data_IF_320446383408
#
_entry.id   IF_320446383408
#
_cell.length_a   1.000
_cell.length_b   1.000
_cell.length_c   1.000
_cell.angle_alpha   90.00
_cell.angle_beta   90.00
_cell.angle_gamma   90.00
#
_symmetry.space_group_name_H-M   'P 1'
#
loop_
_entity.id
_entity.type
_entity.pdbx_description
1 polymer ?
#
# COMPACT_ATOMS: atom_id res chain seq x y z
N UNK A 1 -12.24 25.88 15.34
CA UNK A 1 -11.80 26.21 13.64
C UNK A 1 -11.29 24.58 13.27
N UNK A 2 -12.44 23.85 12.81
CA UNK A 2 -12.51 22.44 12.73
C UNK A 2 -11.27 22.10 11.51
N UNK A 3 -10.47 20.94 11.82
CA UNK A 3 -9.90 20.31 10.86
C UNK A 3 -9.97 19.46 10.60
N UNK A 4 -10.94 19.33 9.28
CA UNK A 4 -11.60 18.22 8.38
C UNK A 4 -10.32 17.76 7.68
N UNK A 5 -9.73 16.37 8.26
CA UNK A 5 -9.13 15.46 7.58
C UNK A 5 -9.80 14.55 6.64
N UNK A 6 -10.05 15.04 5.37
CA UNK A 6 -11.16 14.42 4.71
C UNK A 6 -9.85 13.20 4.18
N UNK A 7 -9.59 11.80 4.57
CA UNK A 7 -9.60 10.72 4.33
C UNK A 7 -10.41 9.76 3.53
N UNK A 8 -10.97 10.72 2.46
CA UNK A 8 -12.13 9.60 1.36
C UNK A 8 -11.36 8.47 1.35
N UNK A 9 -11.67 7.28 1.75
CA UNK A 9 -11.74 5.81 1.85
C UNK A 9 -12.45 5.40 0.01
N UNK A 10 -13.17 6.52 -0.62
CA UNK A 10 -14.37 6.16 -1.80
C UNK A 10 -13.46 5.81 -2.89
N UNK A 11 -12.22 5.36 -3.24
CA UNK A 11 -11.64 5.82 -4.49
C UNK A 11 -11.56 4.09 -5.36
N UNK A 12 -11.36 3.12 -4.19
CA UNK A 12 -11.48 1.48 -4.42
C UNK A 12 -12.36 0.93 -4.88
N UNK A 13 -13.69 1.42 -5.30
CA UNK A 13 -15.13 0.60 -5.76
C UNK A 13 -14.96 0.49 -7.15
N UNK A 14 -13.99 -0.48 -7.71
CA UNK A 14 -13.52 -0.67 -8.83
C UNK A 14 -12.99 -2.25 -8.97
N UNK A 15 -12.80 -3.11 -7.55
CA UNK A 15 -12.20 -4.40 -7.50
C UNK A 15 -12.53 -5.67 -6.87
N UNK A 16 -14.13 -5.56 -7.04
CA UNK A 16 -14.86 -6.47 -6.09
C UNK A 16 -14.49 -7.92 -7.13
N UNK A 17 -13.58 -8.17 -7.59
CA UNK A 17 -13.79 -9.73 -8.10
C UNK A 17 -14.20 -10.81 -6.96
N UNK A 18 -14.84 -12.00 -7.73
CA UNK A 18 -14.91 -13.02 -6.58
C UNK A 18 -14.14 -13.80 -6.27
N UNK A 19 -13.25 -13.74 -7.16
CA UNK A 19 -11.39 -14.20 -6.19
C UNK A 19 -10.87 -13.87 -4.94
N UNK A 20 -11.45 -12.57 -4.75
CA UNK A 20 -10.42 -11.90 -3.47
C UNK A 20 -10.95 -11.88 -2.18
N UNK A 21 -12.57 -12.70 -1.92
CA UNK A 21 -13.31 -12.76 -0.86
C UNK A 21 -12.93 -14.48 -0.30
N UNK A 22 -12.53 -14.45 1.07
CA UNK A 22 -12.69 -15.36 2.43
C UNK A 22 -13.85 -15.44 2.87
N UNK A 23 -14.28 -16.84 2.80
CA UNK A 23 -15.78 -16.92 3.65
C UNK A 23 -15.49 -18.72 4.58
N UNK A 24 -14.90 -18.99 3.53
CA UNK A 24 -14.03 -20.83 4.40
C UNK A 24 -13.52 -20.05 5.96
N UNK A 25 -13.95 -20.33 7.02
CA UNK A 25 -13.34 -20.14 8.37
C UNK A 25 -11.78 -20.58 8.53
N UNK A 26 -11.74 -21.53 7.78
CA UNK A 26 -10.15 -22.18 7.57
C UNK A 26 -9.52 -21.34 6.61
N UNK A 27 -9.37 -21.14 5.65
CA UNK A 27 -9.29 -19.89 4.92
C UNK A 27 -8.84 -18.99 5.53
N UNK A 28 -9.37 -17.92 6.48
CA UNK A 28 -9.54 -16.98 7.25
C UNK A 28 -9.26 -17.25 8.35
N UNK A 29 -9.11 -18.26 8.85
CA UNK A 29 -7.80 -18.47 10.11
C UNK A 29 -6.56 -18.70 9.52
N UNK A 30 -6.18 -19.45 8.11
CA UNK A 30 -4.71 -19.11 7.69
C UNK A 30 -4.26 -17.80 7.61
N UNK A 31 -5.47 -16.53 7.13
CA UNK A 31 -4.69 -15.47 6.80
C UNK A 31 -4.56 -14.30 8.06
N UNK A 32 -5.71 -15.22 8.80
CA UNK A 32 -5.10 -14.20 10.51
C UNK A 32 -3.73 -14.58 10.79
N UNK A 33 -3.85 -16.01 10.94
CA UNK A 33 -2.33 -16.69 11.34
C UNK A 33 -1.18 -15.92 10.65
N UNK A 34 -1.16 -16.21 9.07
CA UNK A 34 0.13 -15.45 8.13
C UNK A 34 0.10 -14.13 9.38
N UNK A 35 -0.76 -12.80 9.78
CA UNK A 35 -0.65 -11.79 9.80
C UNK A 35 0.17 -11.83 11.77
N UNK A 36 -0.74 -12.89 12.10
CA UNK A 36 0.11 -12.84 13.72
C UNK A 36 1.37 -13.19 13.41
N UNK A 37 1.70 -14.47 12.81
CA UNK A 37 3.67 -14.97 12.55
C UNK A 37 4.44 -14.03 11.44
N UNK A 38 3.85 -13.24 10.90
CA UNK A 38 4.66 -12.00 11.09
C UNK A 38 4.81 -10.66 11.35
N UNK A 39 3.87 -10.73 12.81
CA UNK A 39 3.74 -9.39 12.96
C UNK A 39 3.33 -8.11 12.34
N UNK A 40 2.22 -8.86 11.39
CA UNK A 40 1.64 -7.19 10.43
C UNK A 40 1.48 -6.57 11.16
N UNK A 41 1.41 -5.15 11.21
CA UNK A 41 0.26 -3.77 11.68
C UNK A 41 -0.80 -4.06 11.28
N UNK A 42 -1.83 -3.71 11.49
CA UNK A 42 -3.10 -3.27 11.50
C UNK A 42 -3.62 -2.43 11.85
N UNK A 43 -4.96 -1.73 10.92
CA UNK A 43 -5.32 -0.44 11.66
C UNK A 43 -6.57 -1.17 11.73
N UNK A 44 -7.60 -0.73 13.17
CA UNK A 44 -8.81 -1.02 13.74
C UNK A 44 -9.26 0.71 13.46
N UNK A 45 -10.64 0.71 12.55
CA UNK A 45 -11.58 1.42 12.58
C UNK A 45 -12.96 1.26 13.33
N UNK A 46 -12.96 2.32 13.83
CA UNK A 46 -14.68 2.19 14.59
C UNK A 46 -15.09 3.52 14.80
N UNK A 47 -15.88 3.39 14.72
CA UNK A 47 -17.29 5.32 14.54
C UNK A 47 -16.23 6.36 15.21
N UNK A 48 -15.77 6.35 16.36
CA UNK A 48 -14.89 7.18 17.12
C UNK A 48 -13.48 7.56 17.04
N UNK A 49 -13.05 6.84 16.04
CA UNK A 49 -11.68 6.93 15.28
C UNK A 49 -10.83 5.56 14.70
N UNK A 50 -9.43 5.59 15.50
CA UNK A 50 -9.03 4.20 14.67
C UNK A 50 -7.35 4.18 16.09
N UNK A 51 -7.06 2.99 15.82
CA UNK A 51 -6.26 2.11 16.16
C UNK A 51 -5.50 1.63 15.18
N UNK A 52 -4.02 1.68 15.83
CA UNK A 52 -3.13 0.86 14.80
C UNK A 52 -2.72 -0.43 16.00
N UNK A 53 -2.51 -1.39 15.76
CA UNK A 53 -3.07 -2.86 16.50
C UNK A 53 -1.51 -3.96 16.06
N UNK A 54 -2.05 -4.87 16.19
CA UNK A 54 -1.35 -6.33 16.05
C UNK A 54 -2.45 -7.61 16.05
N UNK A 55 -1.93 -8.37 15.28
CA UNK A 55 -2.92 -9.52 15.97
C UNK A 55 -1.88 -10.62 16.74
N UNK A 56 -2.61 -10.96 18.24
CA UNK A 56 -1.53 -11.72 18.70
C UNK A 56 -1.53 -13.20 19.27
N UNK A 57 -3.10 -13.41 18.91
CA UNK A 57 -3.19 -14.93 18.64
C UNK A 57 -4.91 -15.20 17.72
N UNK A 58 -4.51 -16.13 17.06
CA UNK A 58 -5.63 -17.01 16.40
C UNK A 58 -6.06 -18.36 16.53
N UNK A 59 -7.27 -18.29 17.36
CA UNK A 59 -8.00 -19.20 17.88
C UNK A 59 -8.93 -19.97 16.31
N UNK A 60 -8.48 -21.12 15.70
CA UNK A 60 -9.44 -21.41 15.06
C UNK A 60 -10.62 -22.15 15.20
N UNK A 61 -10.49 -22.81 16.17
CA UNK A 61 -11.45 -23.67 16.51
C UNK A 61 -12.52 -23.04 17.22
N UNK A 62 -12.34 -22.30 18.17
CA UNK A 62 -13.26 -20.81 18.45
C UNK A 62 -13.45 -20.26 17.48
N UNK A 63 -12.81 -19.69 15.92
CA UNK A 63 -12.97 -18.92 15.34
C UNK A 63 -13.15 -17.43 15.71
N UNK A 64 -11.81 -17.25 16.68
CA UNK A 64 -11.56 -16.00 17.18
C UNK A 64 -10.26 -15.49 17.25
N UNK A 65 -10.00 -14.08 17.44
CA UNK A 65 -8.87 -13.56 17.11
C UNK A 65 -8.65 -12.52 18.19
N UNK A 66 -7.15 -12.75 19.11
CA UNK A 66 -6.81 -11.70 19.57
C UNK A 66 -6.53 -10.65 19.14
N UNK A 67 -6.20 -8.89 19.39
CA UNK A 67 -5.35 -8.36 19.54
C UNK A 67 -5.30 -6.82 20.24
N UNK A 68 -4.01 -6.25 20.13
CA UNK A 68 -3.08 -5.46 20.83
C UNK A 68 -4.38 -4.93 21.68
N UNK A 69 -4.11 -4.46 22.84
CA UNK A 69 -4.82 -3.07 23.56
C UNK A 69 -4.21 -1.52 23.14
N UNK A 70 -5.05 -1.07 23.07
CA UNK A 70 -4.77 0.72 22.69
C UNK A 70 -3.52 0.95 23.80
N UNK A 71 -2.96 2.25 23.56
CA UNK A 71 -2.33 2.77 24.55
C UNK A 71 -3.43 4.19 25.46
N UNK A 72 -4.26 4.51 24.78
CA UNK A 72 -4.81 5.66 25.35
C UNK A 72 -6.14 4.98 25.56
N UNK A 73 -6.71 4.81 26.84
CA UNK A 73 -8.26 4.32 27.21
C UNK A 73 -9.73 4.69 26.75
N UNK A 74 -9.28 5.79 25.79
CA UNK A 74 -10.35 6.44 25.46
C UNK A 74 -10.51 5.83 23.71
N UNK A 75 -9.44 5.31 23.14
CA UNK A 75 -9.76 4.51 22.00
C UNK A 75 -10.22 2.95 22.19
N UNK A 76 -9.77 2.80 23.45
CA UNK A 76 -10.57 1.10 24.09
C UNK A 76 -11.76 0.84 24.27
N UNK A 77 -12.45 2.22 24.86
CA UNK A 77 -13.59 1.96 25.19
C UNK A 77 -14.30 2.44 24.14
N UNK A 78 -13.82 3.35 23.12
CA UNK A 78 -14.73 3.24 22.19
C UNK A 78 -14.63 2.05 21.07
N UNK A 79 -13.78 0.82 21.00
CA UNK A 79 -13.72 -0.35 19.88
C UNK A 79 -14.75 -1.17 21.16
N UNK A 80 -14.89 -1.33 22.19
CA UNK A 80 -15.88 -2.06 23.46
C UNK A 80 -16.81 -1.24 23.52
N UNK A 81 -17.37 0.04 22.57
CA UNK A 81 -18.66 0.51 22.53
C UNK A 81 -18.98 0.71 20.70
N UNK A 82 -17.80 0.51 20.09
CA UNK A 82 -18.41 -0.13 18.54
C UNK A 82 -19.81 -0.68 18.21
N UNK A 83 -20.17 -0.85 17.39
CA UNK A 83 -20.98 -1.70 16.81
C UNK A 83 -20.89 -2.73 15.41
N UNK A 84 -19.41 -2.37 15.60
CA UNK A 84 -18.55 -3.08 14.40
C UNK A 84 -17.26 -2.37 13.70
N UNK A 85 -15.98 -2.94 13.66
CA UNK A 85 -14.53 -2.46 13.58
C UNK A 85 -14.31 -3.15 12.43
N UNK A 86 -13.69 -2.53 11.16
CA UNK A 86 -12.78 -2.62 10.09
C UNK A 86 -11.71 -2.70 10.64
N UNK A 87 -11.13 -3.91 10.40
CA UNK A 87 -9.68 -3.62 10.22
C UNK A 87 -9.22 -3.92 8.61
N UNK A 88 -7.84 -3.54 8.41
CA UNK A 88 -7.07 -3.47 7.79
C UNK A 88 -5.92 -3.25 7.80
N UNK A 89 -4.67 -3.72 6.45
CA UNK A 89 -3.25 -4.45 6.75
C UNK A 89 -3.31 -4.39 5.45
N UNK A 90 -1.67 -4.31 5.10
CA UNK A 90 -1.32 -4.55 3.53
C UNK A 90 -0.21 -5.08 3.61
N UNK A 91 0.02 -6.34 3.82
CA UNK A 91 1.49 -7.31 4.14
C UNK A 91 1.51 -7.40 3.26
N UNK A 92 3.24 -7.50 2.81
CA UNK A 92 4.01 -7.47 1.58
C UNK A 92 3.06 -6.48 0.03
N UNK A 93 2.23 -5.76 0.13
CA UNK A 93 1.54 -5.05 -0.83
C UNK A 93 0.43 -5.66 -1.10
N UNK A 94 -0.33 -6.67 -0.66
CA UNK A 94 -1.58 -7.26 -0.31
C UNK A 94 -2.55 -7.00 0.79
N UNK A 95 -3.57 -5.96 -0.25
CA UNK A 95 -4.81 -5.62 1.05
C UNK A 95 -5.29 -6.70 1.65
N UNK A 96 -5.01 -6.74 3.11
CA UNK A 96 -6.35 -7.59 3.80
C UNK A 96 -7.24 -6.83 4.52
N UNK A 97 -8.74 -6.78 4.50
CA UNK A 97 -9.42 -6.25 5.16
C UNK A 97 -10.61 -7.13 5.19
N UNK A 98 -10.78 -6.36 6.61
CA UNK A 98 -12.17 -7.31 7.03
C UNK A 98 -13.33 -6.52 8.09
N UNK A 99 -14.26 -7.00 8.56
CA UNK A 99 -15.11 -6.09 9.18
C UNK A 99 -15.50 -7.09 10.49
N UNK A 100 -16.05 -6.63 11.97
CA UNK A 100 -16.28 -7.60 13.20
C UNK A 100 -17.23 -6.74 13.23
N UNK A 101 -18.21 -8.14 14.26
CA UNK A 101 -18.95 -7.44 15.36
C UNK A 101 -18.22 -6.50 16.11
N UNK A 102 -18.89 -5.93 17.28
CA UNK A 102 -18.25 -5.57 18.28
C UNK A 102 -17.21 -6.55 19.34
N UNK A 103 -15.78 -6.16 19.64
CA UNK A 103 -14.83 -6.79 20.47
C UNK A 103 -14.73 -6.81 21.76
N UNK A 104 -14.79 -8.10 22.44
CA UNK A 104 -14.93 -8.02 23.97
C UNK A 104 -13.15 -7.72 24.35
N UNK A 105 -13.29 -7.26 25.33
CA UNK A 105 -12.42 -7.04 26.67
C UNK A 105 -11.98 -9.19 27.04
N UNK A 106 -10.21 -9.02 26.85
CA UNK A 106 -9.76 -10.52 27.63
C UNK A 106 -8.34 -9.71 28.05
N UNK A 107 -7.86 -10.97 28.31
CA UNK A 107 -5.99 -10.73 28.48
C UNK A 107 -5.31 -11.17 27.35
N UNK A 108 -4.47 -11.57 27.09
CA UNK A 108 -3.03 -11.98 26.62
C UNK A 108 -1.84 -12.05 27.58
N UNK A 109 -1.38 -13.08 27.67
CA UNK A 109 0.13 -13.39 28.67
C UNK A 109 -0.03 -12.02 29.57
N UNK A 110 -1.35 -11.94 30.35
CA UNK A 110 -1.56 -11.30 31.69
C UNK A 110 -2.02 -9.93 31.89
N UNK A 111 -1.56 -9.46 30.33
CA UNK A 111 -2.07 -8.11 30.23
C UNK A 111 -3.55 -7.42 29.79
N UNK A 112 -3.93 -6.27 29.19
CA UNK A 112 -5.66 -6.41 29.03
C UNK A 112 -5.46 -6.68 26.92
N UNK A 113 -6.49 -6.83 26.63
CA UNK A 113 -6.39 -7.00 25.00
C UNK A 113 -7.94 -6.97 24.55
N UNK A 114 -7.93 -6.99 23.20
CA UNK A 114 -9.32 -7.30 22.40
C UNK A 114 -9.10 -8.93 21.99
N UNK A 115 -10.62 -9.43 22.04
CA UNK A 115 -10.97 -11.07 20.99
C UNK A 115 -12.02 -10.28 20.39
N UNK A 116 -11.89 -10.47 18.92
CA UNK A 116 -12.92 -10.67 18.23
C UNK A 116 -13.35 -12.01 17.64
N UNK A 117 -14.76 -12.36 17.62
CA UNK A 117 -15.20 -13.44 16.55
C UNK A 117 -14.13 -13.45 15.21
N UNK A 118 -14.12 -14.36 14.38
CA UNK A 118 -13.85 -14.15 12.90
C UNK A 118 -14.68 -13.36 11.99
N UNK A 119 -14.67 -13.04 10.98
CA UNK A 119 -15.46 -11.98 10.02
C UNK A 119 -16.28 -12.89 9.07
N UNK A 120 -17.08 -12.84 8.92
CA UNK A 120 -18.00 -13.35 8.08
C UNK A 120 -17.36 -13.63 6.53
N UNK A 121 -16.66 -12.46 6.38
CA UNK A 121 -15.71 -12.34 4.78
C UNK A 121 -14.76 -11.45 5.65
N UNK A 122 -13.28 -11.87 4.87
CA UNK A 122 -12.45 -11.64 4.52
C UNK A 122 -11.77 -11.37 3.43
N UNK A 123 -11.48 -10.10 2.88
CA UNK A 123 -10.95 -9.84 1.46
C UNK A 123 -9.40 -9.57 1.69
N UNK A 124 -8.59 -10.53 0.60
CA UNK A 124 -7.67 -10.23 0.47
C UNK A 124 -7.25 -9.81 -1.12
N UNK A 125 -7.20 -8.82 -1.21
CA UNK A 125 -6.73 -8.25 -2.61
C UNK A 125 -5.38 -8.04 -2.88
N UNK A 126 -4.80 -8.71 -4.34
CA UNK A 126 -3.73 -8.56 -4.64
C UNK A 126 -3.97 -7.97 -6.06
N UNK A 127 -3.78 -6.91 -6.23
CA UNK A 127 -4.05 -6.14 -7.57
C UNK A 127 -2.52 -5.99 -8.42
N UNK A 128 -1.60 -6.56 -8.25
CA UNK A 128 -0.34 -6.23 -8.43
C UNK A 128 0.01 -7.72 -9.49
N UNK A 129 -0.07 -7.57 -10.32
CA UNK A 129 0.64 -8.90 -11.47
C UNK A 129 1.78 -8.38 -11.37
N UNK A 130 3.01 -7.65 -10.92
CA UNK A 130 4.31 -7.58 -10.87
C UNK A 130 4.63 -6.98 -9.38
N UNK A 131 5.71 -7.49 -9.05
CA UNK A 131 6.15 -7.19 -7.81
C UNK A 131 7.29 -5.74 -8.05
N UNK A 132 7.28 -4.53 -7.12
CA UNK A 132 7.53 -3.47 -7.36
C UNK A 132 8.60 -3.63 -5.99
N UNK A 133 9.59 -3.08 -6.61
CA UNK A 133 10.84 -2.20 -5.72
C UNK A 133 10.49 -0.88 -5.63
N UNK A 134 11.56 -0.44 -4.54
CA UNK A 134 11.65 1.09 -4.13
C UNK A 134 12.96 1.71 -4.49
N UNK A 135 12.97 2.95 -5.45
CA UNK A 135 14.13 3.19 -6.28
C UNK A 135 14.95 3.67 -5.17
N UNK A 136 16.62 3.75 -5.19
CA UNK A 136 17.31 4.07 -3.95
C UNK A 136 17.23 5.83 -3.73
N UNK A 137 17.20 6.25 -2.34
CA UNK A 137 17.19 7.34 -2.09
C UNK A 137 18.32 8.30 -2.35
N UNK A 138 19.51 7.62 -1.63
CA UNK A 138 20.82 7.81 -2.39
C UNK A 138 21.21 7.74 -4.19
N UNK A 139 21.25 8.94 -4.57
CA UNK A 139 21.45 8.78 -6.16
C UNK A 139 20.50 8.43 -6.83
N UNK A 140 19.46 9.13 -6.55
CA UNK A 140 18.19 8.80 -7.67
C UNK A 140 17.99 8.58 -8.72
N UNK A 141 17.27 7.70 -9.02
CA UNK A 141 16.98 7.45 -10.52
C UNK A 141 16.50 8.59 -11.29
N UNK A 142 16.20 9.18 -12.46
CA UNK A 142 15.64 10.17 -12.97
C UNK A 142 14.64 9.31 -14.34
N UNK A 143 14.20 10.59 -14.47
CA UNK A 143 12.82 10.66 -15.50
C UNK A 143 12.58 11.83 -16.10
N UNK A 144 13.04 11.84 -17.87
CA UNK A 144 12.66 12.48 -18.29
C UNK A 144 11.95 12.89 -19.66
N UNK A 145 11.39 13.95 -19.80
CA UNK A 145 10.44 13.66 -21.17
C UNK A 145 9.68 14.90 -21.28
N UNK A 146 8.58 14.90 -22.36
CA UNK A 146 7.67 15.96 -22.45
C UNK A 146 6.77 15.80 -21.69
N UNK A 147 6.05 17.12 -21.05
CA UNK A 147 4.56 16.96 -21.00
C UNK A 147 3.75 17.30 -22.24
N UNK A 148 2.33 17.06 -22.54
CA UNK A 148 1.57 17.25 -23.21
C UNK A 148 1.46 19.08 -23.96
N UNK A 149 2.04 19.96 -23.40
CA UNK A 149 2.12 20.86 -23.70
C UNK A 149 3.55 21.40 -24.59
N UNK A 150 4.76 20.33 -24.00
CA UNK A 150 5.57 20.12 -25.23
C UNK A 150 6.46 20.26 -24.28
N UNK A 151 6.52 21.02 -22.92
CA UNK A 151 7.47 21.32 -21.90
C UNK A 151 8.30 20.37 -21.17
N UNK A 152 9.55 20.61 -21.42
CA UNK A 152 10.73 19.19 -20.27
C UNK A 152 9.99 19.31 -19.38
N UNK A 153 10.58 17.75 -18.63
CA UNK A 153 10.02 17.29 -17.22
C UNK A 153 11.59 16.72 -16.91
N UNK A 154 11.82 16.80 -15.46
CA UNK A 154 12.56 15.99 -14.95
C UNK A 154 12.27 15.95 -13.35
N UNK A 155 11.62 14.08 -13.30
CA UNK A 155 11.21 13.76 -12.08
C UNK A 155 12.36 12.64 -11.63
N UNK A 156 11.64 12.18 -10.03
CA UNK A 156 12.32 11.40 -9.59
C UNK A 156 11.42 9.97 -9.48
N UNK A 157 12.16 8.51 -9.70
CA UNK A 157 11.69 7.86 -10.04
C UNK A 157 11.39 7.41 -8.45
N UNK A 158 10.29 7.18 -7.99
CA UNK A 158 9.91 6.47 -6.72
C UNK A 158 9.98 4.62 -6.61
N UNK A 159 9.15 4.12 -7.61
CA UNK A 159 9.24 2.90 -7.09
C UNK A 159 9.91 2.40 -8.92
N UNK A 160 9.85 0.98 -9.55
CA UNK A 160 9.90 0.04 -10.53
C UNK A 160 9.47 -1.21 -10.38
N UNK A 161 8.43 -1.80 -11.52
CA UNK A 161 8.44 -2.63 -11.53
C UNK A 161 8.35 -3.64 -13.13
N UNK A 162 8.16 -4.59 -13.69
CA UNK A 162 8.06 -4.74 -14.82
C UNK A 162 6.81 -4.42 -15.61
N UNK A 163 5.62 -3.92 -15.00
CA UNK A 163 4.53 -3.30 -15.95
C UNK A 163 4.78 -1.64 -15.68
N UNK A 164 5.65 -0.99 -15.43
CA UNK A 164 5.54 0.36 -15.01
C UNK A 164 6.36 0.54 -14.26
N UNK A 165 6.37 2.17 -13.78
CA UNK A 165 7.25 3.00 -13.17
C UNK A 165 6.33 4.28 -11.93
N UNK A 166 6.78 4.45 -10.78
CA UNK A 166 6.07 5.19 -10.19
C UNK A 166 7.33 6.45 -10.13
N UNK A 167 6.34 7.51 -10.60
CA UNK A 167 7.40 8.86 -10.07
C UNK A 167 6.94 9.81 -9.34
N UNK A 168 7.64 11.12 -8.68
CA UNK A 168 7.69 11.43 -7.77
C UNK A 168 8.04 12.84 -8.17
N UNK A 169 6.98 14.35 -8.50
CA UNK A 169 7.87 15.34 -8.58
C UNK A 169 7.09 16.27 -7.76
N UNK A 170 7.43 17.74 -7.14
CA UNK A 170 6.48 19.04 -6.53
C UNK A 170 6.03 19.84 -7.79
N UNK A 171 6.30 19.46 -9.03
CA UNK A 171 6.01 20.42 -10.29
C UNK A 171 4.38 20.23 -10.71
N UNK A 172 3.73 21.19 -10.25
CA UNK A 172 2.26 21.93 -10.38
C UNK A 172 1.16 21.27 -11.56
N UNK A 173 2.34 21.35 -12.71
CA UNK A 173 2.12 21.30 -13.79
C UNK A 173 1.06 19.65 -14.42
N UNK A 174 1.75 18.79 -12.92
CA UNK A 174 1.10 17.47 -13.46
C UNK A 174 -0.49 17.31 -13.02
N UNK A 175 -0.77 18.26 -12.36
CA UNK A 175 -2.57 18.70 -11.75
C UNK A 175 -2.99 18.52 -12.92
N UNK A 176 -2.90 18.84 -14.46
CA UNK A 176 -3.51 18.75 -15.52
C UNK A 176 -3.01 17.61 -16.42
N UNK A 177 -2.84 16.98 -15.78
CA UNK A 177 -2.24 15.65 -17.02
C UNK A 177 -4.01 14.48 -16.25
N UNK A 178 -4.54 13.66 -17.31
CA UNK A 178 -5.80 12.92 -16.52
C UNK A 178 -4.99 11.52 -17.03
N UNK A 179 -5.83 10.91 -15.95
CA UNK A 179 -5.22 9.43 -16.52
C UNK A 179 -5.68 8.45 -17.50
N UNK A 180 -4.76 8.26 -18.26
CA UNK A 180 -4.81 7.75 -19.54
C UNK A 180 -3.96 8.54 -20.75
N UNK A 181 -3.35 9.76 -19.99
CA UNK A 181 -2.25 10.46 -20.88
C UNK A 181 -0.92 9.25 -21.36
N UNK A 182 -0.51 9.79 -22.16
CA UNK A 182 0.39 9.12 -22.67
C UNK A 182 1.61 10.06 -23.37
N UNK A 183 2.65 9.64 -22.90
CA UNK A 183 4.25 10.16 -22.20
C UNK A 183 4.77 9.86 -23.50
N UNK A 184 5.02 9.84 -24.86
CA UNK A 184 6.10 9.22 -25.86
C UNK A 184 7.53 9.91 -25.30
N UNK A 185 8.87 8.88 -25.50
CA UNK A 185 10.34 8.78 -25.91
C UNK A 185 10.21 9.33 -24.52
N UNK A 186 9.99 8.95 -23.22
CA UNK A 186 10.60 8.87 -22.01
C UNK A 186 11.44 8.08 -21.77
N UNK A 187 12.57 8.83 -20.86
CA UNK A 187 13.92 8.34 -20.52
C UNK A 187 14.26 8.14 -19.53
N UNK A 188 14.20 7.02 -18.78
CA UNK A 188 14.60 6.41 -17.61
C UNK A 188 16.17 6.39 -17.38
N UNK A 189 16.75 7.74 -16.46
CA UNK A 189 18.61 7.42 -16.08
C UNK A 189 18.34 6.19 -14.35
N UNK A 190 18.75 5.18 -15.12
CA UNK A 190 19.15 4.11 -14.10
C UNK A 190 20.21 3.96 -13.11
N UNK A 191 20.79 5.40 -12.91
CA UNK A 191 21.99 5.38 -12.00
C UNK A 191 22.87 4.57 -12.15
N UNK A 192 24.04 4.43 -12.97
CA UNK A 192 25.15 2.88 -13.09
C UNK A 192 24.52 2.05 -14.38
N UNK A 193 23.01 1.97 -14.44
CA UNK A 193 21.85 0.26 -14.52
C UNK A 193 22.09 1.28 -16.13
N UNK A 194 22.41 2.46 -16.89
CA UNK A 194 21.93 2.62 -17.91
C UNK A 194 21.12 3.61 -18.30
N UNK A 195 20.22 3.72 -19.85
CA UNK A 195 19.15 4.42 -19.52
C UNK A 195 18.44 3.19 -20.39
N UNK A 196 16.55 3.66 -20.44
CA UNK A 196 15.86 2.95 -21.06
C UNK A 196 14.61 3.86 -21.38
N UNK A 197 14.70 3.69 -22.73
CA UNK A 197 13.68 4.82 -23.33
C UNK A 197 12.54 3.94 -23.76
N UNK A 198 11.13 4.50 -23.43
CA UNK A 198 9.78 4.22 -23.15
C UNK A 198 8.81 4.85 -23.51
N UNK A 199 7.51 4.36 -23.99
CA UNK A 199 6.19 5.09 -24.37
C UNK A 199 5.52 5.12 -22.80
N UNK A 200 5.56 5.77 -22.01
CA UNK A 200 4.38 5.87 -20.58
C UNK A 200 3.38 6.35 -20.75
N UNK A 201 2.28 5.55 -20.00
CA UNK A 201 1.22 6.03 -19.79
C UNK A 201 0.39 6.30 -18.38
N UNK A 202 -0.10 7.30 -18.00
CA UNK A 202 -0.48 7.95 -16.88
C UNK A 202 -1.82 7.20 -16.11
N UNK A 203 -1.77 6.28 -15.32
CA UNK A 203 -2.90 5.24 -14.34
C UNK A 203 -3.37 5.76 -13.47
N UNK A 204 -2.22 6.24 -12.47
CA UNK A 204 -2.81 6.88 -11.19
C UNK A 204 -2.29 8.28 -11.00
N UNK A 205 -2.90 9.46 -10.31
CA UNK A 205 -2.14 10.30 -9.77
C UNK A 205 -2.46 10.75 -8.17
N UNK A 206 -1.87 10.37 -7.56
CA UNK A 206 -1.97 11.30 -6.09
C UNK A 206 -1.04 12.20 -5.94
N UNK A 207 -1.82 13.31 -5.09
CA UNK A 207 -1.01 14.63 -4.00
C UNK A 207 -1.10 14.16 -3.01
N UNK A 208 0.19 15.28 -2.27
CA UNK A 208 -0.08 15.24 -0.50
C UNK A 208 0.42 16.54 -0.40
N UNK A 209 -0.28 17.56 0.78
CA UNK A 209 0.15 18.57 1.01
C UNK A 209 1.13 17.81 2.30
N UNK A 210 2.07 18.93 2.15
CA UNK A 210 3.49 18.73 3.19
C UNK A 210 3.13 20.06 4.40
N UNK A 211 3.78 19.65 5.32
CA UNK A 211 3.44 20.81 6.82
C UNK A 211 3.85 22.07 6.38
N UNK A 212 4.99 22.25 5.22
CA UNK A 212 5.11 23.89 4.97
C UNK A 212 4.57 24.24 4.08
N UNK A 213 3.03 23.75 3.52
CA UNK A 213 1.94 23.86 2.87
C UNK A 213 2.60 23.58 1.42
N UNK A 214 3.57 22.75 1.14
CA UNK A 214 3.91 22.39 -0.67
C UNK A 214 3.57 20.94 -0.52
N UNK A 215 3.11 21.15 -1.71
CA UNK A 215 2.52 19.57 -2.62
C UNK A 215 3.97 18.59 -3.10
N UNK A 216 3.62 17.80 -3.04
CA UNK A 216 4.21 16.48 -3.51
C UNK A 216 3.51 15.62 -4.16
N UNK A 217 3.43 15.15 -5.52
CA UNK A 217 2.79 14.61 -6.36
C UNK A 217 3.23 13.34 -6.66
N UNK A 218 2.68 11.93 -6.70
CA UNK A 218 3.07 10.57 -6.82
C UNK A 218 2.30 10.38 -8.51
N UNK A 219 3.02 9.86 -9.10
CA UNK A 219 2.33 9.66 -10.37
C UNK A 219 2.72 7.88 -10.82
N UNK A 220 2.17 7.00 -11.45
CA UNK A 220 1.77 5.63 -11.61
C UNK A 220 2.05 5.61 -13.12
N UNK A 221 2.80 5.13 -14.00
CA UNK A 221 2.66 5.60 -15.24
C UNK A 221 2.81 3.67 -15.90
N UNK A 222 2.29 3.07 -16.77
CA UNK A 222 2.40 1.71 -17.01
C UNK A 222 3.15 2.03 -18.36
N UNK A 223 4.21 0.89 -18.43
CA UNK A 223 4.70 1.00 -20.12
C UNK A 223 3.70 0.36 -20.86
N UNK A 224 3.92 1.16 -22.34
CA UNK A 224 3.05 0.87 -23.51
C UNK A 224 3.60 -0.11 -24.03
N UNK A 225 5.00 -0.49 -24.54
CA UNK A 225 4.94 -1.79 -24.33
C UNK A 225 6.93 -1.62 -23.66
N UNK A 226 7.61 -2.85 -23.27
CA UNK A 226 8.81 -3.34 -22.82
C UNK A 226 9.39 -4.19 -23.83
N UNK A 227 10.12 -3.80 -24.85
CA UNK A 227 11.08 -4.60 -25.55
C UNK A 227 12.40 -5.38 -24.26
N UNK A 228 12.57 -6.53 -25.02
CA UNK A 228 13.16 -7.30 -23.95
C UNK A 228 14.13 -7.45 -23.77
N UNK A 229 14.99 -6.77 -24.25
CA UNK A 229 16.19 -5.91 -23.84
C UNK A 229 16.08 -5.08 -22.85
N UNK A 230 15.05 -4.08 -22.64
CA UNK A 230 14.46 -3.12 -21.34
C UNK A 230 13.75 -4.38 -20.12
N UNK A 231 13.32 -5.17 -20.67
CA UNK A 231 12.42 -5.75 -19.58
C UNK A 231 13.48 -6.41 -19.07
N UNK A 232 14.52 -7.22 -19.49
CA UNK A 232 15.93 -7.97 -18.84
C UNK A 232 16.71 -7.12 -18.08
N UNK A 233 16.60 -5.44 -18.55
CA UNK A 233 17.35 -4.91 -17.57
C UNK A 233 16.77 -4.57 -16.60
N UNK A 234 15.48 -4.40 -16.75
CA UNK A 234 14.58 -4.10 -15.24
C UNK A 234 14.41 -5.37 -14.55
N UNK A 235 14.56 -5.97 -14.90
CA UNK A 235 14.75 -7.38 -13.90
C UNK A 235 15.88 -7.89 -13.38
N UNK A 236 16.87 -7.56 -14.20
CA UNK A 236 18.05 -7.85 -13.26
C UNK A 236 18.45 -6.44 -12.35
N UNK A 237 17.79 -5.29 -12.39
CA UNK A 237 18.06 -4.04 -11.89
C UNK A 237 17.56 -4.32 -10.34
N UNK A 238 16.00 -4.84 -10.72
CA UNK A 238 14.56 -5.22 -9.89
C UNK A 238 15.74 -6.14 -8.52
N UNK A 239 15.53 -7.60 -8.76
CA UNK A 239 16.53 -8.54 -8.24
C UNK A 239 17.86 -8.02 -7.25
N UNK A 240 18.52 -7.07 -8.16
CA UNK A 240 19.58 -6.75 -7.55
C UNK A 240 19.40 -5.26 -5.98
N UNK A 241 18.14 -4.57 -6.19
CA UNK A 241 17.82 -3.59 -5.57
C UNK A 241 16.55 -4.35 -4.47
N UNK A 242 15.77 -5.21 -4.69
CA UNK A 242 15.42 -6.37 -3.57
C UNK A 242 16.75 -6.93 -2.59
N UNK A 243 17.77 -7.72 -3.08
CA UNK A 243 19.03 -8.43 -2.41
C UNK A 243 19.74 -7.00 -1.71
N UNK A 244 19.92 -6.20 -2.21
CA UNK A 244 20.49 -4.98 -1.42
C UNK A 244 19.27 -4.86 -0.08
N UNK A 245 18.31 -4.22 0.01
CA UNK A 245 17.30 -3.95 0.71
C UNK A 245 17.17 -5.08 1.72
N UNK A 246 16.88 -6.67 1.22
CA UNK A 246 17.22 -8.07 2.13
C UNK A 246 18.83 -7.75 3.13
N UNK A 247 19.43 -7.47 2.73
CA UNK A 247 21.06 -7.68 3.02
C UNK A 247 20.72 -6.30 4.35
N UNK A 248 20.45 -5.33 4.33
CA UNK A 248 20.10 -4.42 5.20
C UNK A 248 18.94 -4.10 6.04
N UNK A 249 18.15 -5.10 5.86
CA UNK A 249 16.98 -5.17 6.83
C UNK A 249 17.68 -6.51 7.63
N UNK A 250 18.13 -6.82 7.64
CA UNK A 250 19.10 -7.83 8.08
C UNK A 250 20.44 -8.05 9.53
N UNK A 251 20.86 -6.27 8.92
CA UNK A 251 22.21 -5.99 9.59
C UNK A 251 21.98 -4.65 10.45
#
# INVERSE_FOLDING_TARGET
>A
MNIETSTDPSLDAGHSGPDYARRNPLEIGVQLRNLVNRGDFLTVQYPGGQLVTRLLEVDVGARTFTFDWGALAEQNAGILAASHCTFAAAPEGVRVEFTTSTPRETRYEGLPAFVADFPEVLMCIQRREYFRVDAPIVDPFLCRGKLPDGEGFLFEVHNLSLGGVGLRTADERVEALEVGTLLPDVELELTGHGKLSLDLQLVSQRSTQLPNGSRRYQLGFRYMSLPGSAENTLQRLITQLEMKRRSLARA
#
